data_IF_916926122563
#
_entry.id   IF_916926122563
#
_cell.length_a   1.000
_cell.length_b   1.000
_cell.length_c   1.000
_cell.angle_alpha   90.00
_cell.angle_beta   90.00
_cell.angle_gamma   90.00
#
_symmetry.space_group_name_H-M   'P 1'
#
loop_
_entity.id
_entity.type
_entity.pdbx_description
1 polymer ?
#
# COMPACT_ATOMS: atom_id res chain seq x y z
N UNK A 1 27.39 -19.08 -1.39
CA UNK A 1 26.51 -18.70 -2.81
C UNK A 1 26.89 -18.34 -4.03
N UNK A 2 27.42 -19.29 -5.20
CA UNK A 2 28.19 -19.06 -5.78
C UNK A 2 27.98 -17.71 -6.99
N UNK A 3 28.89 -17.11 -7.56
CA UNK A 3 28.73 -16.01 -8.60
C UNK A 3 27.46 -16.36 -9.54
N UNK A 4 26.85 -17.49 -10.17
CA UNK A 4 26.09 -17.29 -11.20
C UNK A 4 24.67 -17.49 -10.12
N UNK A 5 24.44 -17.66 -8.97
CA UNK A 5 23.44 -17.28 -7.86
C UNK A 5 23.30 -15.72 -7.54
N UNK A 6 24.46 -15.00 -7.19
CA UNK A 6 24.31 -13.49 -7.39
C UNK A 6 24.22 -13.08 -8.36
N UNK A 7 24.27 -13.65 -9.82
CA UNK A 7 23.40 -12.87 -10.56
C UNK A 7 22.08 -13.16 -11.24
N UNK A 8 21.68 -14.34 -10.81
CA UNK A 8 20.54 -14.54 -11.27
C UNK A 8 19.73 -13.79 -10.14
N UNK A 9 20.26 -13.97 -8.77
CA UNK A 9 19.13 -12.82 -7.72
C UNK A 9 19.16 -11.34 -7.73
N UNK A 10 20.63 -11.19 -8.85
CA UNK A 10 20.55 -9.10 -9.59
C UNK A 10 19.25 -9.66 -10.48
N UNK A 11 19.44 -10.24 -11.01
CA UNK A 11 18.48 -10.59 -12.45
C UNK A 11 16.99 -10.43 -12.01
N UNK A 12 16.57 -11.38 -11.15
CA UNK A 12 15.57 -11.10 -10.68
C UNK A 12 14.98 -9.83 -9.74
N UNK A 13 15.59 -9.53 -8.78
CA UNK A 13 15.78 -7.82 -8.54
C UNK A 13 15.23 -6.75 -9.26
N UNK A 14 16.38 -6.96 -10.45
CA UNK A 14 15.73 -6.07 -11.42
C UNK A 14 14.76 -5.85 -12.66
N UNK A 15 14.32 -7.17 -12.44
CA UNK A 15 12.88 -6.82 -13.19
C UNK A 15 11.56 -7.40 -12.19
N UNK A 16 11.97 -7.50 -10.73
CA UNK A 16 10.89 -6.75 -9.55
C UNK A 16 10.45 -5.37 -9.84
N UNK A 17 11.62 -4.48 -9.72
CA UNK A 17 12.02 -2.79 -10.05
C UNK A 17 11.73 -2.60 -11.36
N UNK A 18 11.73 -3.43 -12.27
CA UNK A 18 10.40 -2.75 -13.60
C UNK A 18 9.50 -2.65 -13.46
N UNK A 19 8.88 -3.99 -12.91
CA UNK A 19 7.48 -4.13 -12.51
C UNK A 19 6.87 -2.99 -11.73
N UNK A 20 7.64 -2.90 -10.39
CA UNK A 20 7.03 -1.85 -9.55
C UNK A 20 7.26 -0.26 -10.30
N UNK A 21 8.12 -0.29 -10.88
CA UNK A 21 8.14 0.94 -11.68
C UNK A 21 7.19 1.30 -12.90
N UNK A 22 6.83 0.20 -13.42
CA UNK A 22 5.31 0.26 -14.34
C UNK A 22 4.46 0.56 -13.50
N UNK A 23 3.74 -0.18 -12.55
CA UNK A 23 2.94 -0.17 -11.47
C UNK A 23 2.60 1.81 -11.13
N UNK A 24 3.50 2.24 -10.78
CA UNK A 24 4.08 3.83 -10.11
C UNK A 24 3.27 4.66 -11.86
N UNK A 25 3.22 4.17 -12.62
CA UNK A 25 2.77 4.47 -13.96
C UNK A 25 1.08 4.72 -13.73
N UNK A 26 0.51 4.00 -12.79
CA UNK A 26 -0.96 3.82 -13.00
C UNK A 26 -1.83 5.19 -12.03
N UNK A 27 -2.49 5.45 -12.70
CA UNK A 27 -3.07 6.89 -12.23
C UNK A 27 -3.64 7.39 -11.04
N UNK A 28 -3.98 5.98 -10.22
CA UNK A 28 -4.05 6.12 -9.31
C UNK A 28 -2.87 5.81 -8.15
N UNK A 29 -2.05 5.26 -8.46
CA UNK A 29 -0.78 5.13 -8.09
C UNK A 29 0.66 6.11 -8.40
N UNK A 30 -0.53 7.16 -8.69
CA UNK A 30 1.03 8.40 -8.49
C UNK A 30 0.92 9.26 -7.45
N UNK A 31 -0.19 8.92 -6.96
CA UNK A 31 -0.03 9.29 -5.49
C UNK A 31 -0.31 8.89 -4.14
N UNK A 32 -0.27 9.08 -2.79
CA UNK A 32 -0.50 8.62 -2.00
C UNK A 32 -1.58 8.14 -1.45
N UNK A 33 -2.14 6.78 -1.47
CA UNK A 33 -3.22 6.38 -0.99
C UNK A 33 -4.04 6.86 0.46
N UNK A 34 -3.34 7.27 0.82
CA UNK A 34 -3.63 8.13 2.50
C UNK A 34 -3.79 9.68 1.92
N UNK A 35 -3.10 10.26 1.35
CA UNK A 35 -2.76 11.78 2.03
C UNK A 35 -2.67 12.17 0.32
N UNK A 36 -3.12 11.82 -0.52
CA UNK A 36 -2.58 12.35 -2.06
C UNK A 36 -1.26 13.11 -2.32
N UNK A 37 -0.60 12.64 -1.73
CA UNK A 37 0.77 13.34 -2.19
C UNK A 37 1.58 12.83 -3.25
N UNK A 38 2.18 13.31 -4.11
CA UNK A 38 2.53 12.85 -5.60
C UNK A 38 3.28 11.78 -5.09
N UNK A 39 3.66 10.78 -6.11
CA UNK A 39 4.76 10.19 -6.47
C UNK A 39 5.58 9.13 -5.42
N UNK A 40 4.46 8.57 -4.41
CA UNK A 40 4.78 7.71 -3.79
C UNK A 40 6.26 6.86 -3.92
N UNK A 41 7.02 6.20 -3.30
CA UNK A 41 8.65 5.64 -3.13
C UNK A 41 8.15 4.48 -1.86
N UNK A 42 7.08 4.37 -1.32
CA UNK A 42 6.86 3.22 -0.38
C UNK A 42 5.82 2.34 -0.83
N UNK A 43 5.71 1.61 0.02
CA UNK A 43 4.82 0.34 0.00
C UNK A 43 4.32 0.14 1.03
N UNK A 44 3.04 -0.34 0.96
CA UNK A 44 2.63 -1.79 2.33
C UNK A 44 2.08 -2.79 1.03
N UNK A 45 3.05 -3.82 1.00
CA UNK A 45 2.81 -4.48 0.27
C UNK A 45 2.11 -6.08 0.57
N UNK A 46 1.57 -6.20 2.12
CA UNK A 46 0.75 -7.23 2.21
C UNK A 46 -0.71 -6.17 2.30
N UNK A 47 -0.43 -5.04 2.16
CA UNK A 47 -2.26 -4.25 1.82
C UNK A 47 -2.36 -4.04 0.49
N UNK A 48 -0.98 -4.12 -0.35
CA UNK A 48 -1.09 -3.88 -2.07
C UNK A 48 -1.36 -2.42 -2.01
N UNK A 49 -0.73 -1.12 -1.74
CA UNK A 49 -0.85 0.14 -1.63
C UNK A 49 0.60 0.64 -1.40
N UNK A 50 0.49 2.08 -2.52
CA UNK A 50 1.65 2.78 -2.47
C UNK A 50 1.13 4.00 -1.50
N UNK A 51 2.70 4.32 -0.65
CA UNK A 51 2.55 5.56 0.22
C UNK A 51 3.69 6.36 -0.06
N UNK A 52 3.21 8.13 0.35
CA UNK A 52 4.57 8.48 0.46
C UNK A 52 5.41 7.79 1.72
N UNK A 53 6.39 8.69 2.04
CA UNK A 53 7.45 8.30 3.22
C UNK A 53 6.60 8.69 4.56
N UNK A 54 5.98 9.65 4.66
CA UNK A 54 5.16 9.84 6.01
C UNK A 54 3.87 8.77 6.24
N UNK A 55 3.71 8.83 5.50
CA UNK A 55 2.11 7.57 5.52
C UNK A 55 2.70 6.36 5.58
N UNK A 56 4.11 5.89 5.14
CA UNK A 56 4.65 5.23 5.31
C UNK A 56 5.25 5.05 6.79
N UNK A 57 5.67 6.20 7.48
CA UNK A 57 6.17 6.50 8.92
C UNK A 57 4.90 5.98 9.51
N UNK A 58 3.48 6.47 9.51
CA UNK A 58 2.55 5.80 9.74
C UNK A 58 2.13 4.42 10.09
N UNK A 59 2.18 3.75 9.03
CA UNK A 59 2.20 2.61 8.70
C UNK A 59 2.62 1.61 9.68
N UNK A 60 3.95 2.17 9.80
CA UNK A 60 5.12 1.39 10.59
C UNK A 60 4.67 1.32 11.69
N UNK A 61 4.10 2.45 12.90
CA UNK A 61 3.23 2.66 13.76
C UNK A 61 1.85 1.94 14.17
N UNK A 62 1.28 1.39 12.96
CA UNK A 62 0.20 0.85 13.24
C UNK A 62 0.84 -0.96 13.32
N UNK A 63 2.07 -1.40 13.40
CA UNK A 63 2.56 -2.53 13.62
C UNK A 63 2.54 -3.99 12.23
N UNK A 64 3.22 -4.40 12.55
CA UNK A 64 3.70 -5.92 11.43
C UNK A 64 2.54 -6.47 10.93
N UNK A 65 1.79 -6.53 11.78
CA UNK A 65 0.07 -7.54 11.69
C UNK A 65 -0.86 -6.77 10.79
N UNK A 66 -0.98 -5.40 10.87
CA UNK A 66 -1.56 -4.78 9.98
C UNK A 66 -1.11 -4.07 8.64
N UNK A 67 0.02 -3.46 8.97
CA UNK A 67 0.93 -2.70 7.82
C UNK A 67 2.35 -3.41 7.62
N UNK A 68 3.08 -4.01 6.69
CA UNK A 68 4.04 -3.86 6.45
C UNK A 68 4.55 -3.78 5.20
N UNK A 69 5.80 -1.89 5.68
CA UNK A 69 5.96 -1.45 4.55
C UNK A 69 7.39 -1.52 3.87
N UNK A 70 7.98 -1.69 2.65
CA UNK A 70 8.92 -1.19 1.98
C UNK A 70 8.86 -0.45 1.06
N UNK A 71 10.27 -0.19 0.50
CA UNK A 71 10.93 1.15 -0.10
C UNK A 71 10.25 0.34 -1.15
N UNK A 72 9.82 1.32 -2.30
CA UNK A 72 9.43 0.74 -3.49
C UNK A 72 11.53 0.24 -4.09
N UNK A 73 12.20 1.22 -4.06
CA UNK A 73 13.68 1.03 -4.94
C UNK A 73 14.68 0.83 -4.13
N UNK A 74 14.68 1.01 -2.57
CA UNK A 74 15.91 0.30 -1.72
C UNK A 74 15.69 -1.04 -1.29
N UNK A 75 14.43 -1.52 -0.54
CA UNK A 75 14.62 -2.74 -0.50
C UNK A 75 14.45 -3.83 -1.54
N UNK A 76 14.82 -5.25 -1.35
CA UNK A 76 14.60 -6.12 -1.83
C UNK A 76 13.23 -6.80 -1.54
N UNK A 77 13.14 -7.40 -2.80
CA UNK A 77 10.92 -7.78 -3.09
C UNK A 77 11.33 -9.33 -3.31
N UNK A 78 9.92 -10.15 -3.09
CA UNK A 78 10.02 -11.56 -3.30
C UNK A 78 8.91 -11.31 -4.09
N UNK A 79 8.72 -12.85 -4.79
CA UNK A 79 7.82 -12.62 -6.36
C UNK A 79 6.13 -12.45 -5.57
N UNK A 80 5.62 -13.55 -4.24
CA UNK A 80 4.68 -12.84 -3.74
C UNK A 80 4.33 -11.68 -3.36
N UNK A 81 5.03 -10.65 -2.78
CA UNK A 81 5.17 -9.45 -2.55
C UNK A 81 4.80 -8.49 -3.82
N UNK A 82 5.46 -8.72 -4.55
CA UNK A 82 5.42 -7.96 -6.28
C UNK A 82 3.88 -8.20 -6.41
N UNK A 83 3.86 -9.59 -6.51
CA UNK A 83 2.31 -10.26 -7.21
C UNK A 83 0.70 -9.24 -5.78
N UNK A 84 1.30 -9.16 -5.09
CA UNK A 84 0.47 -8.89 -3.87
C UNK A 84 -0.06 -7.10 -4.59
N UNK A 85 1.49 -5.99 -4.71
CA UNK A 85 0.60 -4.98 -5.87
C UNK A 85 0.63 -4.65 -6.67
N UNK A 86 0.53 -6.13 -7.72
CA UNK A 86 -0.19 -5.92 -9.17
C UNK A 86 -1.58 -6.37 -9.12
N UNK A 87 -1.80 -6.87 -7.67
CA UNK A 87 -3.36 -7.24 -7.66
C UNK A 87 -4.23 -6.45 -7.16
N UNK A 88 -3.27 -5.58 -6.30
CA UNK A 88 -4.23 -4.88 -5.64
C UNK A 88 -4.13 -3.04 -6.28
N UNK A 89 -3.23 -2.54 -6.06
CA UNK A 89 -2.84 -1.11 -6.36
C UNK A 89 -3.26 -0.45 -5.67
N UNK A 90 -3.65 0.99 -5.99
CA UNK A 90 -3.86 2.02 -5.06
C UNK A 90 -5.44 1.84 -5.57
N UNK A 91 -5.71 1.38 -6.55
CA UNK A 91 -7.38 1.70 -7.32
C UNK A 91 -8.21 0.80 -6.76
N UNK A 92 -7.81 -0.50 -6.51
CA UNK A 92 -8.32 -1.80 -6.15
C UNK A 92 -8.62 -1.36 -4.38
N UNK A 93 -7.26 -0.61 -3.69
CA UNK A 93 -7.56 -0.88 -2.16
C UNK A 93 -8.66 0.45 -1.55
N UNK A 94 -8.50 1.86 -2.60
CA UNK A 94 -9.63 2.70 -2.35
C UNK A 94 -11.20 2.21 -2.50
N UNK A 95 -11.25 0.94 -3.44
CA UNK A 95 -12.64 0.32 -3.63
C UNK A 95 -12.90 -0.62 -2.60
N UNK A 96 -11.89 -0.86 -1.88
CA UNK A 96 -11.96 -2.06 -0.97
C UNK A 96 -12.31 -1.28 0.64
N UNK A 97 -11.24 -0.32 1.20
CA UNK A 97 -10.32 0.01 2.14
C UNK A 97 -11.66 1.87 2.05
N UNK A 98 -12.23 2.35 1.45
CA UNK A 98 -13.17 2.91 1.31
C UNK A 98 -14.14 3.44 0.71
N UNK A 99 -14.59 1.57 0.30
CA UNK A 99 -16.25 1.61 0.11
C UNK A 99 -16.90 2.70 0.92
N UNK A 100 -17.20 2.64 1.99
CA UNK A 100 -18.32 2.62 2.85
C UNK A 100 -17.45 4.25 3.63
N UNK A 101 -16.76 5.27 2.97
CA UNK A 101 -16.10 6.40 3.24
C UNK A 101 -17.07 7.73 3.02
N UNK A 102 -17.18 8.08 4.49
CA UNK A 102 -18.64 9.27 4.10
C UNK A 102 -18.37 10.24 3.14
N UNK A 103 -19.51 10.79 2.70
CA UNK A 103 -19.60 11.87 1.27
C UNK A 103 -19.56 12.78 2.15
N UNK A 104 -18.34 13.51 1.32
CA UNK A 104 -17.79 14.81 2.30
C UNK A 104 -16.66 14.29 2.65
N UNK A 105 -16.10 13.44 2.82
CA UNK A 105 -14.69 12.98 3.33
C UNK A 105 -13.46 13.56 2.61
N UNK A 106 -12.85 14.56 3.28
CA UNK A 106 -11.47 15.78 2.74
C UNK A 106 -10.39 14.53 3.22
N UNK A 107 -9.84 14.11 2.42
CA UNK A 107 -8.08 13.39 2.15
C UNK A 107 -7.49 14.39 2.90
N UNK A 108 -6.40 14.02 3.33
CA UNK A 108 -5.23 15.20 3.48
C UNK A 108 -4.60 15.29 2.31
N UNK A 109 -4.50 16.38 1.64
CA UNK A 109 -4.01 16.57 0.13
C UNK A 109 -2.56 17.06 -0.08
N UNK A 110 -1.75 17.13 0.98
CA UNK A 110 -0.77 17.83 0.96
C UNK A 110 0.42 16.91 2.04
N UNK A 111 1.39 17.05 1.38
CA UNK A 111 3.26 16.85 2.42
C UNK A 111 2.73 17.93 3.25
N UNK A 112 2.32 18.82 3.41
CA UNK A 112 2.24 19.95 4.74
C UNK A 112 1.00 19.55 5.97
N UNK A 113 0.53 18.73 5.93
CA UNK A 113 -0.64 17.92 6.58
C UNK A 113 0.26 17.46 7.63
N UNK A 114 -0.24 18.16 9.14
CA UNK A 114 0.47 17.38 10.30
C UNK A 114 -0.05 16.06 10.26
N UNK A 115 0.72 14.99 10.83
CA UNK A 115 1.03 13.79 11.32
C UNK A 115 -0.29 13.47 12.14
N UNK A 116 -0.87 14.27 12.95
CA UNK A 116 -1.89 14.02 13.77
C UNK A 116 -3.26 13.87 12.71
N UNK A 117 -3.46 14.39 12.25
CA UNK A 117 -4.37 14.99 11.16
C UNK A 117 -4.63 13.47 10.16
N UNK A 118 -3.47 12.92 10.02
CA UNK A 118 -3.11 11.69 8.69
C UNK A 118 -3.43 10.71 9.84
N UNK A 119 -3.02 10.32 10.76
CA UNK A 119 -3.22 9.15 11.99
C UNK A 119 -4.68 9.04 12.49
N UNK A 120 -5.67 9.22 12.59
CA UNK A 120 -6.70 9.18 12.86
C UNK A 120 -7.37 7.97 11.66
N UNK A 121 -6.76 9.07 10.63
CA UNK A 121 -7.69 8.21 9.06
C UNK A 121 -7.03 6.93 8.86
N UNK A 122 -5.94 6.89 9.17
CA UNK A 122 -5.24 5.39 8.55
C UNK A 122 -5.54 4.29 9.72
N UNK A 123 -6.20 4.96 11.05
CA UNK A 123 -6.14 3.72 11.70
C UNK A 123 -7.78 3.33 11.85
N UNK A 124 -8.93 4.21 11.01
CA UNK A 124 -9.82 4.02 11.11
C UNK A 124 -10.27 3.39 9.75
N UNK A 125 -9.36 3.15 8.94
CA UNK A 125 -8.61 2.44 7.66
C UNK A 125 -8.56 1.11 7.55
N UNK A 126 -7.69 0.97 8.54
CA UNK A 126 -6.68 -0.12 8.37
C UNK A 126 -6.81 -1.16 9.71
N UNK A 127 -6.90 -0.21 10.75
CA UNK A 127 -7.30 -0.90 12.41
C UNK A 127 -9.11 -1.64 12.50
N UNK A 128 -9.54 -0.49 12.83
CA UNK A 128 -11.27 -0.55 12.99
C UNK A 128 -11.84 -0.77 11.18
N UNK A 129 -11.10 -0.92 10.54
CA UNK A 129 -12.21 -1.19 9.24
C UNK A 129 -13.36 -0.48 8.57
N UNK A 130 -13.61 0.76 9.03
CA UNK A 130 -15.03 1.52 9.40
C UNK A 130 -15.40 1.91 8.27
N UNK A 131 -14.71 1.55 7.33
CA UNK A 131 -15.16 2.42 5.52
C UNK A 131 -15.51 0.55 4.25
N UNK A 132 -14.60 -0.68 5.38
CA UNK A 132 -14.81 -1.98 4.76
C UNK A 132 -15.85 -2.08 4.76
N UNK A 133 -16.72 -2.51 3.73
CA UNK A 133 -18.17 -3.39 3.25
C UNK A 133 -18.11 -4.77 4.89
N UNK A 134 -19.49 -5.16 5.63
CA UNK A 134 -19.44 -6.29 6.09
C UNK A 134 -18.95 -7.32 5.15
N UNK A 135 -18.26 -8.55 5.39
CA UNK A 135 -18.59 -9.77 4.72
C UNK A 135 -20.39 -10.08 4.86
N UNK A 136 -20.40 -10.45 3.74
CA UNK A 136 -21.75 -10.79 3.77
C UNK A 136 -21.10 -12.28 4.34
N UNK A 137 -22.35 -12.29 5.49
CA UNK A 137 -22.05 -13.53 6.64
C UNK A 137 -23.26 -15.06 5.41
N UNK A 138 -21.92 -15.71 5.06
CA UNK A 138 -22.34 -17.31 4.19
C UNK A 138 -23.15 -17.68 5.88
N UNK A 139 -24.37 -18.46 5.10
CA UNK A 139 -25.20 -19.14 5.85
C UNK A 139 -24.39 -20.50 6.44
N UNK A 140 -24.66 -20.41 7.59
CA UNK A 140 -23.85 -21.84 7.84
C UNK A 140 -24.92 -22.52 7.68
N UNK A 141 -23.81 -23.55 6.45
CA UNK A 141 -24.56 -25.28 6.01
C UNK A 141 -25.16 -25.37 7.74
N UNK A 142 -26.24 -25.95 7.50
CA UNK A 142 -27.15 -26.88 8.63
C UNK A 142 -26.79 -28.30 9.02
#
# INVERSE_FOLDING_TARGET
>A
MSLKEKERAKEQQDKFQAILSALLKDEDNKYCVDCDAKGPRWASWNLGIFLCIRCAGIHRNLGVHISRVKSVNLDTWTAEQVAMMQEIGNSRARAVYEANIPDGFRRPQSDSYPFFEILPHTQKKYIAREWIPPTPKVPKEV
#
